data_IF_451347535492
#
_entry.id   IF_451347535492
#
_cell.length_a   1.000
_cell.length_b   1.000
_cell.length_c   1.000
_cell.angle_alpha   90.00
_cell.angle_beta   90.00
_cell.angle_gamma   90.00
#
_symmetry.space_group_name_H-M   'P 1'
#
loop_
_entity.id
_entity.type
_entity.pdbx_description
1 polymer ?
#
# COMPACT_ATOMS: atom_id res chain seq x y z
N UNK A 1 5.95 23.21 65.05
CA UNK A 1 6.53 22.07 64.83
C UNK A 1 5.70 21.22 63.68
N UNK A 2 5.71 21.47 62.67
CA UNK A 2 4.88 20.79 61.62
C UNK A 2 5.84 19.80 60.74
N UNK A 3 4.96 18.40 60.82
CA UNK A 3 5.71 17.32 59.53
C UNK A 3 5.35 17.45 58.25
N UNK A 4 6.62 17.77 57.51
CA UNK A 4 6.35 17.46 55.58
C UNK A 4 6.42 16.16 55.98
N UNK A 5 5.13 16.00 54.54
CA UNK A 5 5.13 13.82 54.41
C UNK A 5 5.95 13.38 53.60
N UNK A 6 6.13 12.51 53.79
CA UNK A 6 7.41 11.59 52.63
C UNK A 6 7.30 11.28 51.84
N UNK A 7 7.64 11.76 50.46
CA UNK A 7 7.07 11.03 49.08
C UNK A 7 7.72 9.12 49.30
N UNK A 8 7.11 8.45 48.87
CA UNK A 8 7.13 7.17 48.61
C UNK A 8 7.64 7.46 47.11
N UNK A 9 8.77 6.83 47.11
CA UNK A 9 9.27 6.72 45.46
C UNK A 9 8.69 5.19 45.44
N UNK A 10 7.93 5.66 43.97
CA UNK A 10 7.44 4.43 43.43
C UNK A 10 8.56 3.56 42.69
N UNK A 11 9.36 2.91 43.03
CA UNK A 11 9.91 1.98 42.35
C UNK A 11 9.33 1.35 41.10
N UNK A 12 9.20 1.76 40.14
CA UNK A 12 8.69 1.18 38.62
C UNK A 12 9.38 -0.56 38.61
N UNK A 13 8.91 -1.45 38.72
CA UNK A 13 9.76 -2.60 38.80
C UNK A 13 10.81 -2.38 37.00
N UNK A 14 12.22 -3.06 37.25
CA UNK A 14 12.72 -3.46 36.13
C UNK A 14 12.10 -4.21 35.19
N UNK A 15 11.82 -3.63 33.80
CA UNK A 15 11.41 -4.50 33.21
C UNK A 15 12.03 -5.77 32.84
N UNK A 16 11.06 -6.97 32.80
CA UNK A 16 11.29 -8.31 32.05
C UNK A 16 12.69 -8.57 31.46
N UNK A 17 13.00 -7.83 30.83
CA UNK A 17 13.38 -8.00 29.67
C UNK A 17 15.32 -7.93 30.12
N UNK A 18 15.58 -7.32 31.13
CA UNK A 18 16.84 -6.75 31.49
C UNK A 18 17.46 -8.07 32.38
N UNK A 19 16.78 -9.17 32.60
CA UNK A 19 17.40 -10.67 32.97
C UNK A 19 17.97 -11.53 32.34
N UNK A 20 17.46 -11.16 31.37
CA UNK A 20 17.81 -13.00 29.89
C UNK A 20 19.48 -12.02 28.76
N UNK A 21 19.85 -11.01 29.06
CA UNK A 21 21.34 -11.02 28.60
C UNK A 21 20.50 -11.07 26.83
N UNK A 22 19.60 -10.68 25.74
CA UNK A 22 19.38 -10.60 25.39
C UNK A 22 19.24 -9.07 24.56
N UNK A 23 19.73 -8.68 23.34
CA UNK A 23 19.65 -7.42 23.22
C UNK A 23 17.79 -7.63 22.55
N UNK A 24 16.98 -6.84 23.23
CA UNK A 24 15.44 -6.88 23.19
C UNK A 24 15.14 -6.11 21.82
N UNK A 25 14.79 -7.10 21.15
CA UNK A 25 13.73 -5.88 19.81
C UNK A 25 13.19 -5.20 20.54
N UNK A 26 13.13 -4.18 20.14
CA UNK A 26 11.94 -3.69 20.05
C UNK A 26 10.38 -3.93 19.48
N UNK A 27 9.12 -3.78 20.20
CA UNK A 27 7.99 -4.27 19.56
C UNK A 27 7.73 -3.43 18.28
N UNK A 28 8.09 -2.34 17.89
CA UNK A 28 7.92 -1.91 16.29
C UNK A 28 9.09 -2.45 15.32
N UNK A 29 9.97 -3.40 15.79
CA UNK A 29 10.86 -3.85 15.06
C UNK A 29 10.14 -5.58 14.75
N UNK A 30 9.26 -6.31 15.37
CA UNK A 30 8.66 -7.33 15.42
C UNK A 30 7.88 -7.29 13.93
N UNK A 31 7.74 -8.14 13.86
CA UNK A 31 6.50 -8.75 12.65
C UNK A 31 5.25 -8.88 13.05
N UNK A 32 4.23 -8.89 12.49
CA UNK A 32 3.10 -8.89 12.86
C UNK A 32 2.33 -9.81 13.11
N UNK A 33 2.80 -11.45 12.61
CA UNK A 33 2.56 -12.40 13.26
C UNK A 33 3.46 -12.48 14.40
N UNK A 34 4.27 -11.98 14.64
CA UNK A 34 5.36 -12.44 16.35
C UNK A 34 4.37 -11.76 17.41
N UNK A 35 3.72 -10.07 16.48
CA UNK A 35 2.86 -9.63 17.77
C UNK A 35 1.73 -10.57 18.05
N UNK A 36 0.86 -10.62 16.83
CA UNK A 36 -0.02 -11.62 17.38
C UNK A 36 -0.07 -12.51 18.18
N UNK A 37 0.67 -13.14 18.43
CA UNK A 37 1.79 -14.56 19.15
C UNK A 37 1.48 -14.01 20.44
N UNK A 38 2.48 -12.53 20.77
CA UNK A 38 2.76 -12.69 21.98
C UNK A 38 0.97 -11.53 22.42
N UNK A 39 0.32 -11.06 21.68
CA UNK A 39 -0.77 -10.67 22.12
C UNK A 39 -1.65 -11.43 22.26
N UNK A 40 -1.78 -12.28 21.58
CA UNK A 40 -2.63 -13.52 22.04
C UNK A 40 -2.33 -14.16 23.80
N UNK A 41 -0.95 -14.84 23.94
CA UNK A 41 -0.18 -14.78 24.65
C UNK A 41 -0.46 -13.80 26.12
N UNK A 42 -0.83 -12.87 25.92
CA UNK A 42 -0.67 -11.25 26.89
C UNK A 42 1.16 -11.41 27.21
N UNK A 43 1.90 -11.13 26.20
CA UNK A 43 3.50 -10.78 26.90
C UNK A 43 3.66 -9.46 26.43
N UNK A 44 2.48 -9.17 26.07
CA UNK A 44 2.35 -7.67 25.75
C UNK A 44 1.29 -7.00 25.21
N UNK A 45 0.67 -5.89 25.56
CA UNK A 45 -0.06 -5.47 25.44
C UNK A 45 -0.93 -4.79 24.02
N UNK A 46 -1.36 -4.33 22.80
CA UNK A 46 -1.67 -3.58 21.98
C UNK A 46 -1.14 -1.84 22.40
N UNK A 47 -1.64 -1.14 23.51
CA UNK A 47 -1.24 -0.23 23.93
C UNK A 47 0.47 -0.41 24.02
N UNK A 48 0.96 -1.06 24.31
CA UNK A 48 2.49 -0.64 24.30
C UNK A 48 3.32 -1.42 23.09
N UNK A 49 2.50 -1.93 22.20
CA UNK A 49 2.53 -2.11 20.79
C UNK A 49 2.69 -0.88 19.74
N UNK A 50 1.57 -0.18 19.73
CA UNK A 50 1.06 1.14 19.82
C UNK A 50 1.75 2.13 19.60
N UNK A 51 2.48 2.04 20.82
CA UNK A 51 2.98 3.44 21.63
C UNK A 51 4.71 3.09 21.40
N UNK A 52 5.09 1.92 21.09
CA UNK A 52 6.23 1.63 20.64
C UNK A 52 6.61 2.13 19.37
N UNK A 53 5.78 1.75 18.18
CA UNK A 53 5.16 2.55 16.62
C UNK A 53 5.53 3.97 16.93
N UNK A 54 4.31 4.65 17.74
CA UNK A 54 4.45 5.58 17.56
C UNK A 54 5.59 6.32 17.69
N UNK A 55 6.30 6.19 19.32
CA UNK A 55 7.71 6.53 19.63
C UNK A 55 8.43 6.36 18.16
N UNK A 56 8.68 5.61 17.28
CA UNK A 56 9.15 5.70 15.97
C UNK A 56 9.29 6.74 15.35
N UNK A 57 7.57 6.75 15.01
CA UNK A 57 7.16 7.98 14.48
C UNK A 57 7.82 9.05 14.68
N UNK A 58 7.81 9.55 15.88
CA UNK A 58 7.83 10.68 16.40
C UNK A 58 9.91 10.58 16.23
N UNK A 59 10.30 9.64 16.53
CA UNK A 59 11.76 9.80 16.05
C UNK A 59 12.59 9.53 14.69
N UNK A 60 11.48 9.21 13.81
CA UNK A 60 11.93 8.89 12.16
C UNK A 60 11.32 9.33 11.33
N UNK A 61 10.01 9.58 11.66
CA UNK A 61 9.20 11.06 10.41
C UNK A 61 9.44 12.20 9.84
N UNK A 62 10.47 13.17 11.24
CA UNK A 62 11.23 14.29 10.57
C UNK A 62 12.04 13.75 9.21
N UNK A 63 12.96 12.51 9.47
CA UNK A 63 13.62 12.61 8.43
C UNK A 63 13.02 11.46 7.07
N UNK A 64 11.51 10.88 7.71
CA UNK A 64 11.42 10.13 6.45
C UNK A 64 10.16 10.75 5.46
N UNK A 65 9.37 10.99 6.32
CA UNK A 65 7.98 12.33 5.29
C UNK A 65 6.95 10.62 5.07
N UNK A 66 6.35 9.66 5.79
CA UNK A 66 5.99 9.24 5.05
C UNK A 66 4.47 9.18 5.39
N UNK A 67 4.05 10.19 6.28
CA UNK A 67 3.20 10.26 6.79
C UNK A 67 2.54 11.77 6.48
N UNK A 68 1.32 11.69 5.81
CA UNK A 68 0.30 13.17 5.85
C UNK A 68 0.00 13.50 7.10
N UNK A 69 -0.61 12.68 7.56
CA UNK A 69 -1.83 12.14 9.17
C UNK A 69 -1.39 11.49 10.25
N UNK A 70 -0.57 11.77 11.33
CA UNK A 70 -0.80 10.78 12.52
C UNK A 70 -1.65 10.81 13.01
N UNK A 71 -2.40 9.74 13.90
CA UNK A 71 -3.83 9.51 14.31
C UNK A 71 -3.93 8.94 15.95
N UNK A 72 -2.90 10.01 16.72
CA UNK A 72 -2.21 9.31 18.14
C UNK A 72 -3.33 8.84 18.99
N UNK A 73 -4.37 9.38 18.97
CA UNK A 73 -5.05 9.71 20.34
C UNK A 73 -6.06 8.37 19.79
N UNK A 74 -6.79 8.42 18.38
CA UNK A 74 -7.57 7.83 18.12
C UNK A 74 -6.65 6.30 18.40
N UNK A 75 -5.55 5.79 17.75
CA UNK A 75 -4.54 4.68 17.91
C UNK A 75 -4.71 4.35 19.31
N UNK A 76 -4.34 5.16 20.14
CA UNK A 76 -4.03 4.92 21.53
C UNK A 76 -5.39 4.40 22.27
N UNK A 77 -6.48 5.33 21.67
CA UNK A 77 -7.78 4.58 22.40
C UNK A 77 -8.35 2.89 21.41
N UNK A 78 -7.83 2.99 20.30
CA UNK A 78 -8.12 1.93 19.52
C UNK A 78 -7.78 0.82 19.85
N UNK A 79 -6.25 0.86 20.26
CA UNK A 79 -5.64 -0.21 21.48
C UNK A 79 -5.65 -0.46 23.05
N UNK A 80 -6.49 0.38 23.26
CA UNK A 80 -7.25 -0.22 24.75
C UNK A 80 -8.36 -0.34 24.24
N UNK A 81 -9.33 -0.59 23.66
CA UNK A 81 -10.21 -1.46 23.54
C UNK A 81 -9.81 -2.16 23.22
N UNK A 82 -9.14 -2.58 22.25
CA UNK A 82 -8.76 -4.07 22.30
C UNK A 82 -8.60 -4.99 23.50
N UNK A 83 -7.47 -4.38 24.11
CA UNK A 83 -7.09 -4.58 24.91
C UNK A 83 -7.68 -4.89 26.42
N UNK A 84 -9.07 -4.01 26.35
CA UNK A 84 -10.04 -4.61 27.46
C UNK A 84 -11.12 -6.16 26.61
N UNK A 85 -11.33 -5.84 25.27
CA UNK A 85 -11.93 -7.19 24.91
C UNK A 85 -10.81 -8.60 24.99
N UNK A 86 -9.67 -8.13 24.88
CA UNK A 86 -8.88 -9.30 25.00
C UNK A 86 -9.24 -9.77 26.51
N UNK A 87 -8.64 -8.97 27.37
CA UNK A 87 -9.05 -9.42 29.20
C UNK A 87 -10.29 -9.84 29.72
N UNK A 88 -11.60 -9.36 28.95
CA UNK A 88 -12.66 -10.05 28.85
C UNK A 88 -12.96 -11.63 28.50
N UNK A 89 -11.61 -12.06 27.21
CA UNK A 89 -11.81 -13.36 27.03
C UNK A 89 -12.32 -13.34 25.41
N UNK A 90 -13.07 -12.61 24.88
CA UNK A 90 -13.33 -12.24 23.26
C UNK A 90 -12.51 -12.99 22.33
N UNK A 91 -13.14 -13.91 21.54
CA UNK A 91 -12.33 -13.94 20.07
C UNK A 91 -12.59 -13.35 19.42
N UNK A 92 -10.42 -12.90 19.44
CA UNK A 92 -10.10 -11.85 18.66
C UNK A 92 -9.64 -12.17 17.29
N UNK A 93 -9.50 -11.34 16.04
CA UNK A 93 -8.68 -11.69 14.96
C UNK A 93 -7.17 -11.58 15.17
N UNK A 94 -6.45 -12.19 14.32
CA UNK A 94 -4.56 -12.52 14.37
C UNK A 94 -4.31 -10.97 14.23
N UNK A 95 -5.34 -9.68 13.55
CA UNK A 95 -4.85 -8.67 13.40
C UNK A 95 -5.11 -7.58 14.72
N UNK A 96 -6.06 -8.31 15.54
CA UNK A 96 -6.55 -7.22 16.70
C UNK A 96 -5.28 -6.87 17.34
N UNK A 97 -4.94 -5.27 17.59
CA UNK A 97 -4.58 -4.44 18.19
C UNK A 97 -3.13 -4.65 17.70
N UNK A 98 -2.94 -4.42 16.44
CA UNK A 98 -1.90 -4.23 15.46
C UNK A 98 -1.98 -3.26 14.33
N UNK A 99 -0.83 -2.43 14.83
CA UNK A 99 -0.83 -1.06 13.95
C UNK A 99 -0.79 -1.50 12.30
N UNK A 100 -1.66 -0.45 11.66
CA UNK A 100 -1.42 -0.46 10.39
C UNK A 100 -1.53 0.70 9.86
N UNK A 101 -0.98 1.29 8.76
CA UNK A 101 -0.48 2.45 8.44
C UNK A 101 -1.57 2.30 7.03
N UNK A 102 -2.34 3.51 6.50
CA UNK A 102 -3.17 3.66 5.09
C UNK A 102 -2.73 4.89 4.67
N UNK A 103 -2.40 4.07 2.99
CA UNK A 103 -2.41 4.96 1.91
C UNK A 103 -3.38 6.14 2.01
N UNK A 104 -3.01 7.36 1.96
CA UNK A 104 -3.39 8.66 1.46
C UNK A 104 -4.89 8.57 0.56
N UNK A 105 -4.80 7.52 -0.66
CA UNK A 105 -6.19 7.43 -1.26
C UNK A 105 -7.16 6.65 -1.29
N UNK A 106 -6.90 6.13 0.08
CA UNK A 106 -8.22 5.46 0.80
C UNK A 106 -8.85 5.97 1.33
N UNK A 107 -10.33 5.98 1.42
CA UNK A 107 -11.29 6.93 1.95
C UNK A 107 -11.24 6.51 3.60
N UNK A 108 -10.93 7.01 4.71
CA UNK A 108 -11.20 6.73 6.11
C UNK A 108 -11.97 7.53 6.68
N UNK A 109 -13.20 7.20 6.81
CA UNK A 109 -14.44 8.12 7.47
C UNK A 109 -13.79 8.97 8.99
N UNK A 110 -13.81 10.36 8.86
CA UNK A 110 -13.37 11.54 9.75
C UNK A 110 -12.30 11.83 9.98
N UNK A 111 -11.17 10.94 8.91
CA UNK A 111 -9.39 11.19 8.86
C UNK A 111 -9.61 11.83 7.27
N UNK A 112 -8.85 12.99 7.40
CA UNK A 112 -8.54 13.72 6.28
C UNK A 112 -7.79 12.72 5.30
N UNK A 113 -8.09 12.60 3.82
CA UNK A 113 -8.09 12.02 2.68
C UNK A 113 -7.06 12.80 1.44
N UNK A 114 -6.26 13.21 0.81
CA UNK A 114 -5.61 14.13 -0.01
C UNK A 114 -5.74 13.75 -1.04
N UNK A 115 -5.19 12.59 -1.09
CA UNK A 115 -4.73 11.63 -2.40
C UNK A 115 -3.10 12.18 -2.84
N UNK A 116 -2.32 13.52 -2.07
CA UNK A 116 -1.10 13.69 -1.58
C UNK A 116 -1.61 15.00 -2.50
N UNK A 117 -2.68 15.77 -2.73
CA UNK A 117 -2.80 16.27 -3.92
C UNK A 117 -3.55 17.86 -2.73
N UNK A 118 -3.39 19.09 -3.42
CA UNK A 118 -3.96 20.07 -3.09
C UNK A 118 -5.64 20.42 -3.39
N UNK A 119 -5.97 19.84 -4.72
CA UNK A 119 -7.11 19.33 -4.76
C UNK A 119 -8.12 19.02 -3.88
N UNK A 120 -7.48 17.95 -2.70
CA UNK A 120 -8.41 17.50 -1.53
C UNK A 120 -7.94 17.53 -0.15
N UNK A 121 -6.93 18.80 0.13
CA UNK A 121 -6.12 19.08 0.85
C UNK A 121 -7.48 19.12 1.97
N UNK A 122 -8.43 19.71 2.12
CA UNK A 122 -8.97 19.64 3.28
C UNK A 122 -10.39 18.55 3.21
N UNK A 123 -10.39 17.33 2.22
CA UNK A 123 -11.21 16.80 2.78
C UNK A 123 -11.26 15.42 3.39
N UNK A 124 -12.21 15.53 4.01
CA UNK A 124 -11.98 14.57 5.29
C UNK A 124 -13.67 13.35 4.82
N UNK A 125 -13.54 12.25 4.31
CA UNK A 125 -14.26 11.38 4.06
C UNK A 125 -15.65 11.10 4.74
N UNK A 126 -17.00 11.29 4.64
CA UNK A 126 -17.91 11.00 5.42
C UNK A 126 -18.59 9.27 5.58
N UNK A 127 -17.53 8.71 4.82
CA UNK A 127 -17.59 7.15 4.68
C UNK A 127 -16.39 6.68 4.67
N UNK A 128 -16.45 5.31 5.19
CA UNK A 128 -15.11 4.19 5.11
C UNK A 128 -15.20 3.79 3.74
N UNK A 129 -13.79 3.68 3.15
CA UNK A 129 -13.50 2.54 2.25
C UNK A 129 -13.99 0.65 3.15
N UNK A 130 -14.76 -0.14 1.76
CA UNK A 130 -14.95 -1.40 2.16
C UNK A 130 -13.70 -1.64 2.81
N UNK A 131 -12.28 -1.65 2.52
CA UNK A 131 -10.98 -2.52 3.39
C UNK A 131 -10.98 -1.41 4.81
N UNK A 132 -11.29 -0.53 5.22
CA UNK A 132 -11.72 -0.08 6.31
C UNK A 132 -12.28 -0.51 7.19
N UNK A 133 -13.65 -0.83 6.74
CA UNK A 133 -14.56 -1.72 7.15
C UNK A 133 -13.85 -3.13 8.21
N UNK A 134 -13.27 -3.82 6.68
CA UNK A 134 -12.73 -4.94 7.55
C UNK A 134 -11.39 -4.86 8.15
N UNK A 135 -10.50 -3.81 8.29
CA UNK A 135 -9.58 -3.53 9.28
C UNK A 135 -10.68 -3.16 10.16
N UNK A 136 -11.31 -2.30 10.72
CA UNK A 136 -11.96 -2.02 12.06
C UNK A 136 -12.83 -3.23 12.60
N UNK A 137 -13.60 -4.15 11.77
CA UNK A 137 -13.75 -5.65 12.38
C UNK A 137 -12.89 -6.54 12.50
N UNK A 138 -11.70 -6.50 11.94
CA UNK A 138 -10.63 -7.37 12.59
C UNK A 138 -9.81 -7.00 13.81
N UNK A 139 -10.26 -5.70 14.31
CA UNK A 139 -9.73 -4.91 15.40
C UNK A 139 -8.06 -4.38 15.49
N UNK A 140 -7.63 -4.13 13.73
CA UNK A 140 -6.63 -3.15 13.67
C UNK A 140 -6.65 -2.08 13.95
N UNK A 141 -5.19 -1.59 14.56
CA UNK A 141 -4.96 0.03 15.14
C UNK A 141 -4.75 0.87 14.00
N UNK A 142 -5.49 1.57 13.19
CA UNK A 142 -4.81 2.93 12.17
C UNK A 142 -4.00 4.03 13.01
N UNK A 143 -2.55 3.77 12.26
CA UNK A 143 -2.12 4.55 12.72
C UNK A 143 -1.92 6.33 11.81
N UNK A 144 -2.72 5.81 10.86
CA UNK A 144 -3.26 7.45 10.19
C UNK A 144 -2.76 7.15 8.61
N UNK A 145 -2.14 8.54 7.76
CA UNK A 145 -2.64 8.55 6.33
C UNK A 145 -0.98 8.56 5.62
N UNK A 146 -0.76 7.74 4.97
CA UNK A 146 0.46 7.54 4.22
C UNK A 146 0.83 8.32 2.98
N UNK A 147 1.84 9.24 3.01
CA UNK A 147 2.14 9.67 1.72
C UNK A 147 2.43 8.94 0.44
N UNK A 148 2.37 9.72 -0.43
CA UNK A 148 2.12 8.94 -2.21
C UNK A 148 2.43 10.16 -2.92
N UNK A 149 2.49 9.30 -4.31
CA UNK A 149 2.34 10.32 -5.48
C UNK A 149 1.19 10.85 -5.25
N UNK A 150 0.88 11.89 -5.99
CA UNK A 150 -0.78 13.17 -6.20
C UNK A 150 -1.23 11.49 -7.11
N UNK A 151 -2.68 11.45 -6.82
CA UNK A 151 -3.28 10.78 -7.17
C UNK A 151 -2.93 9.16 -7.68
N UNK A 152 -2.10 8.82 -7.14
CA UNK A 152 -0.89 7.88 -7.39
C UNK A 152 -0.69 7.90 -8.81
N UNK A 153 -0.06 8.67 -9.15
CA UNK A 153 0.00 9.20 -10.75
C UNK A 153 1.71 9.35 -10.28
N UNK A 154 2.95 8.48 -10.28
CA UNK A 154 4.05 8.66 -10.30
C UNK A 154 5.15 7.04 -9.71
N UNK A 155 6.22 7.33 -9.61
CA UNK A 155 7.03 6.10 -9.03
C UNK A 155 7.93 6.15 -8.10
N UNK A 156 8.02 7.48 -7.05
CA UNK A 156 8.94 7.59 -6.64
C UNK A 156 8.59 8.70 -5.08
N UNK A 157 7.26 9.06 -5.38
CA UNK A 157 6.68 9.61 -3.86
C UNK A 157 7.40 11.33 -4.02
N UNK A 158 7.59 11.59 -4.88
CA UNK A 158 7.93 13.15 -5.03
C UNK A 158 6.89 13.76 -5.36
N UNK A 159 5.73 13.98 -6.02
CA UNK A 159 4.90 14.21 -6.64
C UNK A 159 4.06 14.63 -5.97
N UNK A 160 3.88 14.27 -4.57
CA UNK A 160 3.33 14.70 -3.44
C UNK A 160 2.75 16.32 -2.93
N UNK A 161 1.76 16.97 -3.08
CA UNK A 161 1.60 18.39 -2.56
C UNK A 161 2.38 18.33 -1.07
N UNK A 162 2.13 17.96 -0.55
CA UNK A 162 2.88 18.08 0.92
C UNK A 162 4.29 18.28 1.07
N UNK A 163 5.00 17.18 1.10
CA UNK A 163 6.51 16.69 1.23
C UNK A 163 6.81 15.09 0.48
N UNK A 164 8.07 15.39 0.19
CA UNK A 164 8.59 14.38 -0.39
C UNK A 164 8.72 12.92 0.91
N UNK A 165 8.65 11.54 -0.11
CA UNK A 165 9.16 10.61 1.76
C UNK A 165 10.39 10.25 0.75
N UNK A 166 11.55 10.21 1.93
CA UNK A 166 12.72 9.41 1.61
C UNK A 166 12.50 7.62 2.07
N UNK A 167 13.76 7.16 1.12
CA UNK A 167 13.94 5.98 1.23
C UNK A 167 15.02 5.77 2.70
N UNK A 168 13.98 4.98 3.56
CA UNK A 168 15.25 4.60 5.20
C UNK A 168 16.01 3.87 4.86
N UNK A 169 16.36 3.32 4.35
CA UNK A 169 17.77 3.21 3.82
C UNK A 169 18.73 3.71 3.59
N UNK A 170 18.82 4.72 2.93
CA UNK A 170 19.50 5.92 2.29
C UNK A 170 18.33 7.18 1.95
N UNK A 171 18.17 8.05 3.03
CA UNK A 171 17.81 9.51 2.51
C UNK A 171 17.75 10.38 1.04
N UNK A 172 19.34 9.90 0.39
CA UNK A 172 19.48 10.62 -0.24
C UNK A 172 18.84 9.55 -2.12
N UNK A 173 18.34 8.76 -1.50
CA UNK A 173 17.33 7.79 -2.53
C UNK A 173 15.75 7.61 -2.14
N UNK A 174 14.90 8.17 -3.35
CA UNK A 174 13.40 7.96 -3.56
C UNK A 174 13.51 6.40 -2.92
N UNK A 175 12.04 6.48 -2.17
CA UNK A 175 11.77 5.43 -1.27
C UNK A 175 10.85 4.21 -2.51
N UNK A 176 10.25 4.62 -3.97
CA UNK A 176 9.58 4.35 -4.89
C UNK A 176 7.94 4.86 -4.83
N UNK A 177 7.13 4.29 -5.44
CA UNK A 177 5.98 4.96 -5.62
C UNK A 177 5.03 4.06 -6.46
N UNK A 178 3.78 4.65 -6.39
CA UNK A 178 3.04 5.97 -5.91
C UNK A 178 2.62 5.56 -4.09
N UNK A 179 2.98 4.29 -3.80
CA UNK A 179 2.74 3.79 -2.17
C UNK A 179 4.13 4.12 -1.47
N UNK A 180 5.19 4.68 -1.46
CA UNK A 180 6.40 5.32 -0.89
C UNK A 180 6.09 5.52 0.19
N UNK A 181 5.43 6.40 1.04
CA UNK A 181 5.05 6.20 2.27
C UNK A 181 4.71 4.97 3.07
N UNK A 182 4.09 3.87 2.42
CA UNK A 182 3.09 2.61 2.86
C UNK A 182 4.78 1.87 2.70
N UNK A 183 5.34 1.56 1.73
CA UNK A 183 6.64 0.95 1.87
C UNK A 183 7.59 1.45 2.92
N UNK A 184 7.85 3.06 2.78
CA UNK A 184 8.80 3.39 3.84
C UNK A 184 8.57 3.58 5.23
N UNK A 185 7.06 3.80 6.04
CA UNK A 185 7.11 3.66 6.84
C UNK A 185 7.06 2.32 7.42
N UNK A 186 6.99 0.80 6.70
CA UNK A 186 6.90 -0.64 7.11
C UNK A 186 8.91 -0.25 7.32
N UNK A 187 9.88 -0.66 6.61
CA UNK A 187 11.29 -0.36 6.63
C UNK A 187 11.67 0.52 7.03
N UNK A 188 11.02 1.59 7.48
CA UNK A 188 11.73 2.57 8.77
C UNK A 188 11.29 1.92 10.52
N UNK A 189 10.11 1.09 10.21
CA UNK A 189 9.46 1.07 11.68
C UNK A 189 8.56 1.61 11.96
N UNK A 190 8.26 2.32 11.19
CA UNK A 190 6.77 3.71 11.61
C UNK A 190 5.70 2.72 11.50
N UNK A 191 5.42 1.66 11.32
CA UNK A 191 4.17 0.49 10.90
C UNK A 191 4.52 -0.62 11.10
N UNK A 192 3.99 -1.24 11.64
CA UNK A 192 4.13 -3.14 11.64
C UNK A 192 3.29 -3.47 10.03
N UNK A 193 2.26 -3.28 9.44
CA UNK A 193 1.80 -3.36 8.55
C UNK A 193 1.36 -1.62 8.02
N UNK A 194 1.37 -1.95 6.08
CA UNK A 194 0.34 -0.62 5.70
C UNK A 194 -0.61 -1.65 4.23
N UNK A 195 -1.65 -0.70 4.52
CA UNK A 195 -1.98 -0.84 3.06
C UNK A 195 -1.53 0.07 1.64
N UNK A 196 -1.24 0.05 1.01
CA UNK A 196 -1.08 0.82 -0.57
C UNK A 196 -2.32 0.32 -1.43
N UNK A 197 -1.79 1.42 -2.79
CA UNK A 197 -2.58 0.89 -3.90
C UNK A 197 -1.73 0.80 -5.36
N UNK A 198 -1.89 -0.33 -5.85
CA UNK A 198 -1.42 -0.17 -7.37
C UNK A 198 -1.75 -0.70 -8.35
N UNK A 199 -1.41 0.34 -9.25
CA UNK A 199 -2.16 0.61 -10.82
C UNK A 199 -1.36 -0.14 -12.12
N UNK A 200 -0.09 0.15 -11.76
CA UNK A 200 1.08 -0.04 -12.53
C UNK A 200 2.44 -0.30 -12.10
N UNK A 201 2.49 -0.60 -10.91
CA UNK A 201 3.77 -1.51 -9.92
C UNK A 201 3.83 -0.70 -8.39
N UNK A 202 2.72 0.43 -8.16
CA UNK A 202 2.61 0.92 -7.26
C UNK A 202 2.45 0.58 -5.46
N UNK A 203 2.28 -0.61 -5.45
CA UNK A 203 3.17 -1.43 -4.41
C UNK A 203 4.01 -2.19 -4.11
N UNK A 204 4.59 -3.09 -5.27
CA UNK A 204 5.24 -3.69 -5.92
C UNK A 204 7.16 -3.16 -5.85
N UNK A 205 6.99 -2.02 -6.50
CA UNK A 205 8.07 -1.62 -6.71
C UNK A 205 8.54 -0.48 -5.72
N UNK A 206 7.98 0.18 -4.89
CA UNK A 206 8.30 0.51 -3.55
C UNK A 206 8.76 -0.19 -2.46
N UNK A 207 8.22 -1.73 -2.17
CA UNK A 207 8.16 -2.75 -1.94
C UNK A 207 9.52 -3.26 -2.17
N UNK A 208 10.23 -3.26 -3.33
CA UNK A 208 11.58 -3.76 -3.58
C UNK A 208 12.49 -2.51 -3.43
N UNK A 209 12.10 -1.19 -3.89
CA UNK A 209 12.99 -0.03 -3.41
C UNK A 209 13.40 -0.31 -1.49
N UNK A 210 12.46 -0.48 -0.89
CA UNK A 210 12.29 -0.18 0.82
C UNK A 210 12.69 -1.45 1.10
N UNK A 211 13.03 -2.84 0.18
CA UNK A 211 13.16 -4.24 1.27
C UNK A 211 12.47 -4.91 2.10
N UNK A 212 10.94 -4.65 1.43
CA UNK A 212 9.78 -4.81 1.86
C UNK A 212 9.63 -6.02 0.84
N UNK A 213 8.26 -7.07 1.59
CA UNK A 213 7.26 -7.94 1.06
C UNK A 213 5.63 -6.60 1.01
N UNK A 214 5.57 -6.88 -0.47
CA UNK A 214 4.26 -6.22 -1.34
C UNK A 214 3.63 -7.03 -1.54
N UNK A 215 2.26 -7.15 -1.91
CA UNK A 215 1.55 -8.02 -2.51
C UNK A 215 0.20 -6.90 -3.56
N UNK A 216 0.34 -7.34 -4.67
CA UNK A 216 -0.41 -6.71 -5.87
C UNK A 216 -1.34 -7.54 -5.95
N UNK A 217 -2.82 -8.08 -4.98
CA UNK A 217 -3.81 -8.80 -5.36
C UNK A 217 -4.08 -9.03 -6.79
N UNK A 218 -4.68 -10.11 -6.75
CA UNK A 218 -5.82 -10.60 -8.24
C UNK A 218 -6.86 -9.65 -8.15
N UNK A 219 -7.28 -8.72 -9.56
CA UNK A 219 -8.16 -7.65 -10.07
C UNK A 219 -9.39 -8.19 -9.34
N UNK A 220 -10.16 -7.49 -8.65
CA UNK A 220 -11.45 -7.55 -7.99
C UNK A 220 -11.73 -8.61 -6.79
N UNK A 221 -9.96 -9.03 -6.29
CA UNK A 221 -10.10 -9.64 -5.21
C UNK A 221 -9.89 -8.75 -3.53
N UNK A 222 -9.83 -7.78 -3.83
CA UNK A 222 -10.09 -6.10 -3.15
C UNK A 222 -10.95 -5.54 -3.05
N UNK A 223 -12.26 -5.24 -2.84
CA UNK A 223 -12.80 -3.85 -3.46
C UNK A 223 -12.31 -3.04 -3.44
N UNK A 224 -12.56 -1.90 -4.29
CA UNK A 224 -12.55 -0.27 -4.49
C UNK A 224 -12.93 0.37 -4.19
N UNK A 225 -14.22 0.09 -3.70
CA UNK A 225 -14.95 1.04 -3.07
C UNK A 225 -14.39 1.87 -1.83
N UNK A 226 -14.37 3.04 -2.13
CA UNK A 226 -13.63 4.09 -1.38
C UNK A 226 -12.02 4.20 -1.33
N UNK A 227 -11.71 3.58 -2.86
CA UNK A 227 -10.09 3.91 -3.24
C UNK A 227 -10.59 5.03 -4.24
N UNK A 228 -10.09 6.00 -4.03
CA UNK A 228 -10.12 7.48 -4.92
C UNK A 228 -9.03 7.00 -6.16
N UNK A 229 -9.95 6.83 -7.03
CA UNK A 229 -9.70 6.20 -8.53
C UNK A 229 -8.54 7.10 -9.39
N UNK A 230 -7.89 6.02 -9.71
CA UNK A 230 -6.82 6.48 -10.66
C UNK A 230 -6.98 6.03 -12.04
N UNK A 231 -7.15 4.97 -12.19
CA UNK A 231 -7.26 3.88 -13.31
C UNK A 231 -8.32 2.45 -12.89
N UNK A 232 -9.27 3.01 -13.19
CA UNK A 232 -10.32 2.04 -12.52
C UNK A 232 -10.44 0.83 -12.78
N UNK A 233 -9.70 0.42 -14.56
CA UNK A 233 -10.01 -0.90 -14.80
C UNK A 233 -8.99 -1.45 -14.26
N UNK A 234 -7.58 -1.16 -14.01
CA UNK A 234 -6.06 -1.35 -13.64
C UNK A 234 -6.14 -1.08 -11.71
N UNK A 235 -6.80 -0.13 -10.86
CA UNK A 235 -6.34 -0.04 -9.34
C UNK A 235 -6.47 -1.07 -8.63
N UNK A 236 -5.79 -1.38 -7.52
CA UNK A 236 -6.00 -2.76 -6.74
C UNK A 236 -5.35 -2.09 -5.64
N UNK A 237 -6.22 -2.15 -4.33
CA UNK A 237 -5.36 -2.23 -2.92
C UNK A 237 -4.80 -3.15 -2.81
N UNK A 238 -4.27 -3.43 -1.69
CA UNK A 238 -2.84 -4.49 -1.32
C UNK A 238 -2.17 -4.06 -0.09
N UNK A 239 -1.72 -5.46 0.44
CA UNK A 239 -0.93 -5.15 1.56
C UNK A 239 0.37 -4.95 1.28
N UNK A 240 1.78 -4.23 2.59
CA UNK A 240 2.87 -4.37 2.78
C UNK A 240 2.79 -5.20 4.10
N UNK A 241 4.14 -5.41 3.94
CA UNK A 241 4.69 -5.92 5.42
C UNK A 241 6.17 -6.06 5.52
N UNK A 242 6.92 -6.80 6.59
CA UNK A 242 8.35 -7.40 6.75
C UNK A 242 8.10 -9.07 6.19
N UNK A 243 7.30 -9.50 6.30
CA UNK A 243 7.74 -10.93 6.06
C UNK A 243 6.39 -11.73 5.11
N UNK A 244 6.18 -12.57 4.35
CA UNK A 244 5.07 -12.92 3.68
C UNK A 244 4.03 -13.59 4.36
N UNK A 245 4.15 -14.17 5.45
CA UNK A 245 2.72 -14.42 6.59
C UNK A 245 2.54 -13.24 7.00
N UNK A 246 3.43 -11.97 7.39
CA UNK A 246 2.36 -10.45 7.77
C UNK A 246 1.59 -10.35 6.74
N UNK A 247 1.79 -10.35 5.38
CA UNK A 247 1.22 -9.71 3.95
C UNK A 247 0.07 -10.76 3.98
N UNK A 248 0.35 -11.99 4.00
CA UNK A 248 -0.64 -13.26 3.81
C UNK A 248 -2.12 -12.82 4.56
N UNK A 249 -1.06 -12.58 6.05
CA UNK A 249 -2.38 -12.00 7.29
C UNK A 249 -3.12 -11.01 6.83
N UNK A 250 -3.06 -9.98 6.47
CA UNK A 250 -3.34 -8.66 6.09
C UNK A 250 -4.13 -8.78 4.52
N UNK A 251 -4.10 -9.57 3.68
CA UNK A 251 -4.64 -10.26 2.60
C UNK A 251 -6.00 -10.59 2.93
N UNK A 252 -5.73 -11.50 3.51
CA UNK A 252 -6.95 -12.75 4.67
C UNK A 252 -7.59 -11.47 5.17
N UNK A 253 -7.56 -10.61 5.98
CA UNK A 253 -8.28 -9.89 6.27
C UNK A 253 -9.37 -8.84 5.31
N UNK A 254 -8.68 -8.47 4.54
CA UNK A 254 -9.10 -7.00 3.34
C UNK A 254 -9.81 -7.89 2.27
N UNK A 255 -9.70 -9.18 1.77
CA UNK A 255 -10.01 -9.77 0.45
C UNK A 255 -11.93 -9.97 0.96
N UNK A 256 -12.60 -10.09 -0.28
CA UNK A 256 -13.64 -10.71 -0.07
C UNK A 256 -14.87 -9.76 -0.94
N UNK A 257 -16.14 -10.24 -0.97
CA UNK A 257 -17.20 -9.45 -2.09
C UNK A 257 -17.27 -8.47 -1.52
N UNK A 258 -17.91 -7.38 -2.08
CA UNK A 258 -18.01 -6.17 -1.83
C UNK A 258 -19.27 -5.97 -2.85
N UNK A 259 -20.58 -5.87 -2.26
CA UNK A 259 -21.71 -5.22 -3.25
C UNK A 259 -21.98 -4.20 -3.44
N UNK A 260 -20.90 -2.96 -3.15
CA UNK A 260 -20.72 -1.56 -3.66
C UNK A 260 -19.97 -1.39 -4.75
N UNK A 261 -18.98 -2.92 -5.19
CA UNK A 261 -17.87 -2.70 -6.40
C UNK A 261 -18.49 -3.98 -6.63
N UNK A 262 -19.12 -3.25 -8.15
CA UNK A 262 -19.74 -4.34 -9.40
C UNK A 262 -18.69 -5.26 -9.64
N UNK A 263 -17.03 -4.60 -9.56
CA UNK A 263 -16.21 -5.70 -9.95
C UNK A 263 -15.56 -6.64 -9.44
N UNK A 264 -16.37 -6.25 -7.61
CA UNK A 264 -15.57 -7.50 -6.69
C UNK A 264 -16.01 -8.68 -7.11
N UNK A 265 -15.03 -9.64 -7.22
CA UNK A 265 -15.39 -11.53 -7.79
C UNK A 265 -16.30 -11.76 -6.47
N UNK A 266 -17.01 -12.40 -7.16
CA UNK A 266 -17.97 -13.20 -6.56
C UNK A 266 -17.38 -15.11 -5.94
N UNK A 267 -17.01 -14.87 -4.71
CA UNK A 267 -15.95 -16.16 -4.62
C UNK A 267 -15.62 -16.13 -2.97
N UNK A 268 -15.43 -17.19 -2.92
CA UNK A 268 -14.63 -17.35 -1.18
C UNK A 268 -13.16 -17.45 -1.44
N UNK A 269 -12.74 -16.62 -0.39
CA UNK A 269 -11.35 -16.96 -0.27
C UNK A 269 -10.70 -17.37 0.97
N UNK A 270 -9.39 -18.23 1.07
CA UNK A 270 -9.46 -19.28 1.92
C UNK A 270 -8.41 -17.89 3.41
N UNK A 271 -7.97 -18.38 4.31
CA UNK A 271 -7.02 -18.32 4.81
C UNK A 271 -5.49 -18.28 4.42
N UNK A 272 -5.40 -17.35 3.91
CA UNK A 272 -3.98 -17.17 2.77
C UNK A 272 -2.82 -17.52 3.47
N UNK A 273 -2.68 -17.51 5.01
CA UNK A 273 -1.40 -17.50 6.00
C UNK A 273 -1.34 -19.07 5.65
N UNK A 274 -2.42 -20.03 5.76
CA UNK A 274 -2.62 -21.61 5.49
C UNK A 274 -1.89 -21.77 4.21
N UNK A 275 -1.37 -20.85 3.12
CA UNK A 275 -0.66 -21.31 2.24
C UNK A 275 0.66 -20.81 1.90
N UNK A 276 1.09 -20.24 3.32
CA UNK A 276 2.49 -19.72 3.41
C UNK A 276 3.21 -21.04 3.58
N UNK A 277 3.68 -22.21 2.34
CA UNK A 277 4.31 -23.26 2.86
C UNK A 277 6.43 -22.79 2.48
N UNK A 278 6.74 -23.78 2.76
CA UNK A 278 7.92 -23.94 2.29
C UNK A 278 8.50 -24.87 1.29
N UNK A 279 7.40 -25.39 1.03
CA UNK A 279 7.63 -26.82 -0.40
C UNK A 279 7.47 -26.30 -1.68
N UNK A 280 8.46 -26.81 -2.58
CA UNK A 280 8.64 -26.03 -3.97
C UNK A 280 8.76 -27.43 -4.80
N UNK A 281 8.70 -28.22 -4.11
CA UNK A 281 9.12 -29.51 -5.29
C UNK A 281 8.02 -29.71 -6.50
N UNK A 282 8.44 -30.14 -7.66
CA UNK A 282 7.22 -30.31 -8.52
C UNK A 282 6.57 -28.64 -8.82
N UNK A 283 7.07 -27.48 -8.67
CA UNK A 283 6.67 -26.41 -9.32
C UNK A 283 7.46 -26.22 -10.46
N UNK A 284 6.72 -25.80 -11.21
CA UNK A 284 7.26 -25.29 -12.61
C UNK A 284 6.99 -23.57 -12.70
N UNK A 285 9.07 -23.37 -12.82
CA UNK A 285 8.93 -21.64 -12.87
C UNK A 285 9.04 -21.33 -14.10
N UNK A 286 8.63 -20.08 -14.74
CA UNK A 286 8.47 -19.66 -15.84
C UNK A 286 9.62 -18.92 -15.91
N UNK A 287 10.47 -18.27 -16.51
CA UNK A 287 11.81 -17.18 -16.61
C UNK A 287 11.64 -16.77 -17.40
N UNK A 288 10.99 -15.51 -17.92
CA UNK A 288 10.53 -14.64 -19.36
C UNK A 288 11.91 -14.48 -19.91
N UNK A 289 12.22 -14.28 -20.75
CA UNK A 289 13.70 -13.76 -21.48
C UNK A 289 13.70 -12.17 -21.44
N UNK A 290 11.99 -11.92 -21.73
CA UNK A 290 12.12 -10.18 -21.99
C UNK A 290 12.22 -9.57 -20.49
N UNK A 291 12.25 -9.71 -19.14
CA UNK A 291 12.14 -9.75 -17.91
C UNK A 291 14.32 -9.33 -17.70
N UNK A 292 14.94 -10.39 -18.74
CA UNK A 292 16.21 -9.81 -18.18
C UNK A 292 17.08 -8.68 -19.72
N UNK A 293 16.71 -7.68 -19.91
CA UNK A 293 16.39 -7.23 -21.20
C UNK A 293 17.66 -6.18 -21.20
N UNK A 294 17.89 -4.96 -21.66
CA UNK A 294 18.83 -4.01 -21.32
C UNK A 294 17.93 -2.93 -20.19
N UNK A 295 18.61 -2.06 -19.47
CA UNK A 295 18.70 -1.66 -18.52
C UNK A 295 18.17 -1.90 -17.22
N UNK A 296 18.82 -3.24 -17.15
CA UNK A 296 18.69 -4.41 -15.39
C UNK A 296 19.79 -3.97 -15.28
N UNK A 297 20.41 -3.47 -13.95
CA UNK A 297 21.75 -4.08 -13.76
C UNK A 297 22.36 -4.95 -13.12
N UNK A 298 23.21 -5.57 -13.64
CA UNK A 298 23.80 -6.85 -13.52
C UNK A 298 23.77 -7.44 -12.14
N UNK A 299 23.71 -6.60 -11.06
CA UNK A 299 23.01 -7.06 -9.62
C UNK A 299 22.35 -7.71 -9.44
N UNK A 300 21.09 -6.37 -9.70
CA UNK A 300 19.44 -7.03 -9.83
C UNK A 300 19.13 -8.70 -10.54
N UNK A 301 20.40 -8.67 -11.90
CA UNK A 301 19.83 -10.00 -12.30
C UNK A 301 20.41 -10.81 -12.00
N UNK A 302 21.78 -10.90 -11.19
CA UNK A 302 22.28 -12.11 -10.38
C UNK A 302 21.80 -12.48 -9.38
N UNK A 303 21.00 -11.15 -8.98
CA UNK A 303 19.80 -11.44 -7.24
C UNK A 303 18.67 -12.51 -8.12
N UNK A 304 18.12 -11.80 -8.81
CA UNK A 304 17.06 -12.90 -9.49
C UNK A 304 17.58 -14.30 -10.04
N UNK A 305 18.59 -14.62 -10.62
CA UNK A 305 18.91 -15.55 -10.88
C UNK A 305 19.24 -16.69 -9.38
N UNK A 306 19.83 -16.15 -8.78
CA UNK A 306 19.91 -16.76 -7.22
C UNK A 306 18.73 -17.05 -6.70
N UNK A 307 17.87 -16.20 -6.92
CA UNK A 307 16.82 -17.03 -6.27
C UNK A 307 16.06 -17.97 -6.92
N UNK A 308 16.26 -17.80 -8.24
CA UNK A 308 15.64 -19.01 -9.15
C UNK A 308 16.25 -20.10 -8.52
N UNK A 309 17.81 -20.05 -9.08
CA UNK A 309 18.47 -21.20 -8.95
C UNK A 309 18.19 -21.88 -7.35
N UNK A 310 18.28 -21.25 -6.11
CA UNK A 310 17.82 -21.64 -4.78
C UNK A 310 16.54 -22.52 -4.54
N UNK A 311 15.44 -22.02 -5.49
CA UNK A 311 14.22 -22.69 -5.94
C UNK A 311 14.45 -23.62 -6.82
N UNK A 312 15.20 -24.12 -7.58
CA UNK A 312 15.84 -24.73 -8.68
C UNK A 312 16.49 -26.66 -7.73
N UNK A 313 17.60 -25.90 -6.65
CA UNK A 313 18.02 -26.55 -5.74
C UNK A 313 17.10 -27.45 -4.32
N UNK A 314 15.51 -26.51 -4.74
CA UNK A 314 14.70 -27.16 -3.79
C UNK A 314 13.56 -27.71 -4.18
N UNK A 315 13.94 -28.67 -5.57
CA UNK A 315 13.09 -28.86 -6.30
C UNK A 315 12.15 -28.04 -7.36
N UNK A 316 12.25 -27.40 -7.81
CA UNK A 316 11.28 -27.05 -8.91
C UNK A 316 11.83 -26.95 -10.04
N UNK A 317 11.07 -26.72 -11.30
CA UNK A 317 11.58 -27.00 -12.60
C UNK A 317 11.99 -25.22 -12.67
N UNK A 318 13.03 -24.98 -13.71
CA UNK A 318 13.09 -23.23 -13.90
C UNK A 318 13.04 -24.32 -15.66
N UNK A 319 11.55 -22.80 -16.35
CA UNK A 319 11.02 -23.17 -17.49
C UNK A 319 11.28 -21.90 -18.36
N UNK A 320 12.15 -22.23 -19.46
CA UNK A 320 12.23 -20.97 -20.17
C UNK A 320 11.10 -20.37 -20.71
N UNK A 321 10.50 -19.19 -20.86
CA UNK A 321 9.37 -18.56 -21.87
C UNK A 321 9.63 -17.51 -22.60
N UNK A 322 8.69 -17.04 -23.58
CA UNK A 322 8.92 -15.52 -24.49
C UNK A 322 7.44 -14.84 -24.02
N UNK A 323 7.23 -13.66 -23.91
CA UNK A 323 6.60 -12.76 -23.49
C UNK A 323 6.79 -11.68 -24.23
N UNK A 324 6.71 -11.49 -25.60
CA UNK A 324 6.87 -10.91 -26.46
C UNK A 324 6.06 -9.14 -26.33
N UNK A 325 5.12 -9.14 -26.37
CA UNK A 325 4.31 -8.43 -25.84
C UNK A 325 4.53 -7.36 -24.96
N UNK A 326 5.11 -7.91 -23.69
CA UNK A 326 5.90 -7.10 -22.85
C UNK A 326 6.45 -5.72 -23.26
N UNK A 327 7.32 -5.37 -24.49
CA UNK A 327 8.05 -4.87 -24.94
C UNK A 327 7.15 -3.02 -25.26
N UNK A 328 5.72 -4.10 -25.35
CA UNK A 328 4.68 -2.88 -25.54
C UNK A 328 3.79 -2.69 -24.14
N UNK A 329 4.00 -3.08 -23.39
CA UNK A 329 3.19 -3.07 -22.02
C UNK A 329 3.21 -1.87 -21.27
N UNK A 330 4.67 -0.78 -20.98
CA UNK A 330 4.52 0.49 -20.80
C UNK A 330 3.60 1.11 -21.24
N UNK A 331 3.64 1.30 -22.75
CA UNK A 331 2.93 1.89 -23.43
C UNK A 331 1.59 2.18 -23.40
N UNK A 332 1.02 0.76 -23.79
CA UNK A 332 -0.14 0.39 -23.50
C UNK A 332 -0.48 0.60 -22.20
N UNK A 333 0.38 0.40 -21.21
CA UNK A 333 -0.24 1.17 -20.12
C UNK A 333 -0.28 2.44 -19.34
N UNK A 334 0.62 3.31 -20.27
CA UNK A 334 0.52 4.84 -20.22
C UNK A 334 -0.91 5.11 -21.07
N UNK A 335 -1.21 4.98 -21.74
CA UNK A 335 -2.22 5.16 -22.84
C UNK A 335 -3.78 4.93 -21.79
N UNK A 336 -3.70 3.59 -21.72
CA UNK A 336 -5.04 3.32 -20.77
C UNK A 336 -5.60 3.79 -19.27
N UNK A 337 -4.33 3.97 -19.18
CA UNK A 337 -4.33 4.58 -17.50
C UNK A 337 -4.58 6.26 -17.47
N UNK A 338 -3.95 6.99 -18.62
CA UNK A 338 -4.38 8.16 -18.89
C UNK A 338 -5.65 8.91 -18.77
N UNK A 339 -6.12 7.58 -20.30
CA UNK A 339 -7.42 7.96 -20.90
C UNK A 339 -8.89 8.12 -19.60
N UNK A 340 -8.36 6.75 -18.74
CA UNK A 340 -9.46 6.42 -17.70
C UNK A 340 -8.96 7.38 -16.28
N UNK A 341 -7.91 8.16 -16.54
CA UNK A 341 -7.40 9.15 -15.19
C UNK A 341 -8.30 10.51 -15.60
N UNK A 342 -8.29 10.91 -17.41
CA UNK A 342 -8.58 11.88 -17.76
C UNK A 342 -11.00 12.08 -17.18
N UNK A 343 -11.16 10.78 -17.41
CA UNK A 343 -12.34 10.65 -17.03
C UNK A 343 -12.50 10.16 -15.65
N UNK A 344 -11.88 10.18 -15.40
CA UNK A 344 -11.96 9.44 -13.51
C UNK A 344 -11.70 11.29 -12.58
N UNK A 345 -10.84 12.34 -13.09
CA UNK A 345 -10.45 12.91 -12.51
C UNK A 345 -11.34 14.18 -12.95
N UNK A 346 -12.26 14.31 -13.94
CA UNK A 346 -13.00 15.21 -14.38
C UNK A 346 -13.86 15.89 -12.84
N UNK A 347 -14.11 14.82 -12.04
CA UNK A 347 -15.22 14.93 -11.44
C UNK A 347 -14.47 16.24 -10.14
N UNK A 348 -13.61 16.67 -9.88
CA UNK A 348 -12.70 17.25 -9.34
C UNK A 348 -12.81 18.42 -9.68
N UNK A 349 -13.66 19.34 -9.49
CA UNK A 349 -13.93 20.48 -10.15
C UNK A 349 -14.38 22.03 -9.24
N UNK A 350 -14.18 22.11 -8.08
CA UNK A 350 -14.32 22.40 -6.62
C UNK A 350 -15.73 23.04 -6.87
N UNK A 351 -16.84 22.36 -6.93
CA UNK A 351 -18.21 22.79 -6.90
C UNK A 351 -18.62 21.55 -5.73
N UNK A 352 -18.57 20.78 -5.71
CA UNK A 352 -19.08 19.94 -4.77
C UNK A 352 -18.05 19.41 -3.18
N UNK A 353 -16.96 19.64 -3.49
CA UNK A 353 -16.17 19.23 -2.33
C UNK A 353 -14.77 19.81 -3.28
N UNK A 354 -13.68 19.43 -2.32
CA UNK A 354 -11.81 20.06 -2.66
C UNK A 354 -11.68 21.43 -2.56
N UNK A 355 -10.58 21.43 -2.85
CA UNK A 355 -10.10 22.91 -3.04
C UNK A 355 -10.83 24.14 -4.54
N UNK A 356 -11.28 24.90 -4.02
CA UNK A 356 -11.78 25.16 -5.26
C UNK A 356 -10.76 27.09 -5.07
N UNK A 357 -10.74 27.44 -6.74
CA UNK A 357 -10.06 28.65 -6.67
C UNK A 357 -10.31 29.79 -5.97
N UNK A 358 -10.16 31.09 -5.79
CA UNK A 358 -10.69 32.29 -4.71
C UNK A 358 -10.86 33.21 -5.99
N UNK A 359 -10.83 33.27 -6.60
CA UNK A 359 -10.33 34.74 -7.61
C UNK A 359 -10.78 34.02 -9.27
N UNK A 360 -12.45 34.34 -9.46
CA UNK A 360 -12.72 34.01 -11.11
C UNK A 360 -13.52 34.91 -11.49
N UNK A 361 -13.69 35.37 -12.26
CA UNK A 361 -14.86 35.94 -13.49
C UNK A 361 -16.18 35.57 -13.47
N UNK A 362 -16.22 34.27 -14.04
CA UNK A 362 -17.17 33.15 -14.04
C UNK A 362 -16.91 32.00 -14.25
N UNK A 363 -17.84 30.79 -14.51
CA UNK A 363 -18.11 29.52 -13.99
C UNK A 363 -16.75 29.02 -14.72
N UNK A 364 -16.19 29.22 -16.15
CA UNK A 364 -15.47 28.73 -17.04
C UNK A 364 -14.19 28.86 -16.40
N UNK A 365 -13.91 29.76 -15.93
CA UNK A 365 -12.50 30.54 -15.31
C UNK A 365 -12.34 29.82 -13.67
N UNK A 366 -13.56 29.58 -13.12
CA UNK A 366 -13.59 28.97 -11.57
C UNK A 366 -13.08 27.35 -12.12
N UNK A 367 -13.68 27.14 -13.04
CA UNK A 367 -13.37 25.42 -13.17
C UNK A 367 -11.56 25.06 -13.69
N UNK A 368 -11.04 26.47 -14.49
CA UNK A 368 -9.92 26.27 -14.96
C UNK A 368 -8.84 26.85 -14.10
N UNK A 369 -9.30 27.80 -13.20
CA UNK A 369 -8.33 28.30 -11.99
C UNK A 369 -8.31 27.05 -11.29
N UNK A 370 -9.65 26.48 -10.84
CA UNK A 370 -9.69 25.36 -9.71
C UNK A 370 -8.51 24.16 -10.02
N UNK A 371 -8.63 23.65 -11.41
CA UNK A 371 -7.82 22.40 -11.79
C UNK A 371 -6.50 22.69 -12.16
N UNK A 372 -6.24 24.36 -12.50
CA UNK A 372 -4.71 24.43 -12.63
C UNK A 372 -3.99 24.90 -11.71
N UNK A 373 -4.66 25.32 -10.32
CA UNK A 373 -4.01 25.35 -9.29
C UNK A 373 -4.01 24.40 -8.34
N UNK A 374 -5.19 23.26 -8.47
CA UNK A 374 -5.08 22.32 -7.47
C UNK A 374 -4.24 21.03 -7.46
N UNK A 375 -4.42 20.68 -9.34
CA UNK A 375 -3.65 19.62 -9.68
C UNK A 375 -2.06 20.06 -10.21
N UNK A 376 -1.08 19.16 -9.48
CA UNK A 376 0.12 19.22 -9.65
C UNK A 376 0.51 18.65 -10.92
N UNK A 377 1.75 19.12 -11.88
CA UNK A 377 2.00 19.09 -13.08
C UNK A 377 2.25 17.75 -13.37
N UNK A 378 2.46 16.50 -13.09
CA UNK A 378 2.06 14.74 -13.65
C UNK A 378 1.07 14.68 -13.99
N UNK A 379 -0.01 15.18 -12.80
CA UNK A 379 -0.94 14.69 -12.56
C UNK A 379 -1.94 15.63 -14.00
N UNK A 380 -1.76 16.99 -14.25
CA UNK A 380 -2.20 17.71 -15.37
C UNK A 380 -1.69 17.04 -16.54
N UNK A 381 -0.22 16.66 -16.81
CA UNK A 381 0.18 15.74 -18.20
C UNK A 381 -0.72 14.77 -18.33
N UNK A 382 -1.14 13.39 -17.56
CA UNK A 382 -2.22 12.62 -17.40
C UNK A 382 -3.63 12.85 -18.03
N UNK A 383 -3.90 13.64 -17.36
CA UNK A 383 -5.37 14.26 -18.62
C UNK A 383 -5.46 15.11 -19.49
N UNK A 384 -4.48 15.64 -19.78
CA UNK A 384 -4.26 15.55 -20.96
C UNK A 384 -3.44 14.92 -21.88
N UNK A 385 -2.79 13.95 -21.54
CA UNK A 385 -2.56 13.03 -22.74
C UNK A 385 -3.80 12.15 -22.73
N UNK A 386 -4.44 11.63 -21.71
CA UNK A 386 -5.87 10.86 -21.95
C UNK A 386 -6.90 11.29 -22.02
N UNK A 387 -7.34 12.75 -22.58
CA UNK A 387 -7.64 13.55 -23.25
C UNK A 387 -7.65 13.63 -25.07
N UNK A 388 -6.15 13.74 -24.84
CA UNK A 388 -5.92 13.45 -26.53
C UNK A 388 -6.37 12.17 -27.10
N UNK A 389 -5.63 11.18 -26.56
CA UNK A 389 -5.95 9.57 -26.78
C UNK A 389 -7.28 9.34 -26.81
N UNK A 390 -8.45 9.55 -26.35
CA UNK A 390 -9.44 9.83 -26.37
C UNK A 390 -10.15 10.90 -27.73
N UNK A 391 -9.80 11.13 -27.85
CA UNK A 391 -10.31 12.32 -28.78
C UNK A 391 -10.98 11.80 -30.01
N UNK A 392 -11.48 12.20 -30.83
CA UNK A 392 -11.93 11.84 -32.44
C UNK A 392 -10.35 12.48 -33.47
N UNK A 393 -10.65 10.94 -33.88
CA UNK A 393 -9.52 10.64 -34.89
C UNK A 393 -8.24 10.12 -34.44
N UNK A 394 -8.15 10.13 -32.92
CA UNK A 394 -7.11 9.68 -32.08
C UNK A 394 -7.18 8.19 -31.41
N UNK A 395 -8.92 8.09 -31.03
CA UNK A 395 -9.35 7.05 -30.10
C UNK A 395 -8.86 5.64 -30.82
N UNK A 396 -9.11 5.95 -32.49
CA UNK A 396 -8.83 4.28 -33.17
C UNK A 396 -7.29 3.64 -32.95
N UNK A 397 -6.50 5.62 -33.23
CA UNK A 397 -5.04 4.84 -33.71
C UNK A 397 -4.58 4.56 -32.19
N UNK A 398 -4.58 5.19 -31.04
CA UNK A 398 -4.28 4.71 -29.64
C UNK A 398 -4.86 3.98 -28.80
N UNK A 399 -6.06 4.24 -28.15
CA UNK A 399 -6.79 4.06 -27.21
C UNK A 399 -7.09 2.28 -27.77
N UNK A 400 -8.29 2.00 -28.39
CA UNK A 400 -8.23 0.79 -29.45
C UNK A 400 -7.17 -0.10 -29.35
N UNK A 401 -5.51 0.21 -29.89
CA UNK A 401 -4.44 -0.44 -30.05
C UNK A 401 -3.68 -1.07 -28.98
N UNK A 402 -3.85 0.16 -27.63
CA UNK A 402 -3.84 -0.21 -26.48
C UNK A 402 -4.38 -1.06 -25.61
N UNK A 403 -5.68 -1.11 -26.06
CA UNK A 403 -6.32 -2.36 -25.54
C UNK A 403 -6.49 -3.60 -26.21
N UNK A 404 -6.27 -3.96 -27.40
CA UNK A 404 -6.07 -4.96 -28.24
C UNK A 404 -4.04 -5.38 -27.52
N UNK A 405 -3.16 -4.79 -27.64
CA UNK A 405 -2.24 -4.98 -26.95
C UNK A 405 -2.04 -5.56 -25.61
N UNK A 406 -3.24 -5.11 -24.78
CA UNK A 406 -3.90 -5.47 -23.73
C UNK A 406 -4.06 -6.93 -23.24
N UNK A 407 -5.19 -6.96 -24.36
CA UNK A 407 -5.29 -8.19 -24.71
C UNK A 407 -4.54 -9.54 -25.41
N UNK A 408 -3.47 -8.97 -25.77
CA UNK A 408 -2.45 -9.99 -26.49
C UNK A 408 -1.71 -10.36 -24.92
N UNK A 409 -1.52 -9.49 -23.98
CA UNK A 409 -0.69 -9.74 -22.81
C UNK A 409 -1.23 -10.62 -22.31
N UNK A 410 -2.43 -10.25 -22.18
CA UNK A 410 -3.57 -11.52 -21.18
C UNK A 410 -3.52 -13.13 -21.76
N UNK A 411 -3.33 -13.27 -23.07
CA UNK A 411 -3.52 -14.19 -23.95
C UNK A 411 -2.00 -15.31 -23.82
N UNK A 412 -0.64 -14.49 -23.82
CA UNK A 412 0.26 -14.75 -23.90
C UNK A 412 0.71 -15.19 -22.02
N UNK A 413 0.05 -14.69 -21.10
CA UNK A 413 0.10 -15.00 -19.79
C UNK A 413 -0.64 -16.46 -19.53
N UNK A 414 -1.99 -16.60 -20.29
CA UNK A 414 -2.69 -17.53 -19.86
C UNK A 414 -2.08 -18.98 -20.61
N UNK A 415 -1.51 -18.29 -22.03
CA UNK A 415 -0.75 -19.71 -22.59
C UNK A 415 0.46 -20.04 -21.74
N UNK A 416 0.86 -19.06 -20.80
CA UNK A 416 2.30 -19.63 -20.29
C UNK A 416 1.90 -20.72 -19.29
N UNK A 417 0.91 -20.05 -18.53
CA UNK A 417 0.26 -20.59 -17.32
C UNK A 417 -0.65 -21.58 -17.50
N UNK A 418 -0.58 -22.53 -18.62
CA UNK A 418 -1.30 -23.83 -18.95
C UNK A 418 -0.59 -24.70 -19.06
N UNK A 419 1.16 -24.69 -18.61
CA UNK A 419 1.94 -25.39 -17.91
C UNK A 419 3.01 -24.81 -17.06
N UNK A 420 2.90 -23.75 -16.50
CA UNK A 420 3.79 -23.31 -15.25
C UNK A 420 2.59 -22.99 -13.84
N UNK A 421 3.54 -23.49 -13.20
CA UNK A 421 3.03 -22.74 -11.68
C UNK A 421 3.36 -21.51 -11.55
N UNK A 422 4.12 -20.71 -11.81
CA UNK A 422 4.22 -18.99 -11.62
C UNK A 422 5.42 -18.95 -12.41
N UNK A 423 5.63 -17.56 -12.17
CA UNK A 423 6.32 -17.40 -13.32
C UNK A 423 7.55 -16.24 -12.44
N UNK A 424 8.79 -16.40 -12.21
CA UNK A 424 9.54 -15.35 -11.27
C UNK A 424 10.54 -14.19 -12.24
N UNK A 425 9.92 -13.37 -11.47
CA UNK A 425 10.71 -11.68 -12.55
C UNK A 425 12.10 -11.38 -11.48
#
# INVERSE_FOLDING_TARGET
>A
MLRKPRRAASSCPKSWNEERGLKTMELYQLTAEKLSDMLANKECSSVEVTQSVLGRIESKEPEIGAYLTVCREEALNRAAEIDEKRAKGESLSRLAGIPVGIKDNICTRGIRTTCASHILENFVPPYDAFVMDKLNDAGAVVLGKLNMDEFAMGSSTENSYFQKTRNPWNPAYVPGGSSGGSAAAVAAGEAVLTLGSDTGGSIRQPSAYCGIVGLKPTYSSVSRYGLVAFASSLDQIGPLGRSVKDVAMLYSAICGRDPHDATSAVREYPDFTAAVKSEVKGLRIGIPKEYFGEGISADVKESVWKVAKTLEGAGATLVDVSLPSTDYALSAYYIIASAEASSNLARFDGVKYGYRAKEYANLTEMYENTRSEGFGAEVKRRIMLGAYVLSSGYYDAYYKKAKFTQLRIQEEFRSAFQSLSLIHI
#
